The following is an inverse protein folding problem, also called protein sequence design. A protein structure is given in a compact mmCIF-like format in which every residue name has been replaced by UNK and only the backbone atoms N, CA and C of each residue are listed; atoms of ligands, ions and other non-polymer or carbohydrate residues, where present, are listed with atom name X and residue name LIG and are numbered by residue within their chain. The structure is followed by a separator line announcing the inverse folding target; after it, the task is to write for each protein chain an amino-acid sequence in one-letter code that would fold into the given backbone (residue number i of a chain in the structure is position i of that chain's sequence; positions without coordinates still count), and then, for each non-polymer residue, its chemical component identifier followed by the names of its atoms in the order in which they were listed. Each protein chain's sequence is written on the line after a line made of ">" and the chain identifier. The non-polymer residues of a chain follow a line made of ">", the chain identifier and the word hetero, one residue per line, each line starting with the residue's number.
data_IF_542669753442
#
_entry.id   IF_542669753442
#
_cell.length_a   1.000
_cell.length_b   1.000
_cell.length_c   1.000
_cell.angle_alpha   90.00
_cell.angle_beta   90.00
_cell.angle_gamma   90.00
#
_symmetry.space_group_name_H-M   'P 1'
#
loop_
_entity.id
_entity.type
_entity.pdbx_description
1 polymer ?
#
# COMPACT_ATOMS: atom_id res chain seq x y z
N UNK A 1 13.31 22.31 1.99
CA UNK A 1 14.06 20.98 2.07
C UNK A 1 13.11 19.81 2.41
N UNK A 2 12.40 19.26 3.31
CA UNK A 2 11.89 18.36 3.61
C UNK A 2 10.78 17.78 2.44
N UNK A 3 10.21 18.70 2.10
CA UNK A 3 9.64 17.99 0.78
C UNK A 3 10.35 17.42 -0.57
N UNK A 4 11.09 18.08 -0.51
CA UNK A 4 12.04 17.91 -1.74
C UNK A 4 12.72 16.74 -1.46
N UNK A 5 13.76 16.65 -0.63
CA UNK A 5 13.61 14.80 0.17
C UNK A 5 12.82 13.53 -0.58
N UNK A 6 11.24 14.29 0.23
CA UNK A 6 10.19 13.13 0.22
C UNK A 6 9.77 13.20 -1.57
N UNK A 7 9.97 13.87 -2.20
CA UNK A 7 9.92 13.86 -3.91
C UNK A 7 11.09 12.99 -4.65
N UNK A 8 11.91 13.10 -4.04
CA UNK A 8 13.60 12.23 -4.80
C UNK A 8 13.59 11.04 -4.54
N UNK A 9 12.71 11.38 -2.86
CA UNK A 9 12.34 9.61 -2.48
C UNK A 9 11.65 8.72 -3.76
N UNK A 10 10.26 9.48 -3.67
CA UNK A 10 9.23 8.97 -4.18
C UNK A 10 10.03 8.53 -6.28
N UNK A 11 10.38 9.30 -6.37
CA UNK A 11 11.28 9.46 -7.80
C UNK A 11 12.09 8.42 -7.92
N UNK A 12 12.94 7.98 -7.08
CA UNK A 12 13.98 6.81 -7.37
C UNK A 12 13.03 5.45 -7.04
N UNK A 13 11.80 5.54 -5.96
CA UNK A 13 11.43 4.34 -6.05
C UNK A 13 10.35 3.76 -6.90
N UNK A 14 9.79 4.36 -7.70
CA UNK A 14 9.09 4.60 -8.77
C UNK A 14 9.70 4.47 -9.80
N UNK A 15 11.15 4.51 -9.93
CA UNK A 15 12.17 4.31 -10.93
C UNK A 15 12.15 3.01 -11.10
N UNK A 16 12.73 2.26 -9.70
CA UNK A 16 13.23 1.01 -9.17
C UNK A 16 12.05 0.27 -9.54
N UNK A 17 10.89 0.40 -8.70
CA UNK A 17 10.08 -0.56 -8.88
C UNK A 17 9.54 -0.79 -10.24
N UNK A 18 9.36 -0.21 -11.24
CA UNK A 18 9.17 0.03 -12.46
C UNK A 18 9.68 -0.47 -13.61
N UNK A 19 11.29 -0.78 -13.18
CA UNK A 19 12.03 -2.44 -13.67
C UNK A 19 11.62 -3.62 -13.24
N UNK A 20 11.09 -3.69 -11.95
CA UNK A 20 10.48 -5.29 -11.83
C UNK A 20 9.59 -5.34 -12.38
N UNK A 21 8.40 -4.41 -13.00
CA UNK A 21 7.45 -4.40 -13.40
C UNK A 21 7.18 -4.86 -14.66
N UNK A 22 8.43 -4.15 -15.83
CA UNK A 22 8.85 -4.60 -16.79
C UNK A 22 9.26 -5.67 -16.95
N UNK A 23 9.76 -6.79 -16.03
CA UNK A 23 10.16 -7.71 -15.98
C UNK A 23 9.41 -8.40 -16.27
N UNK A 24 8.33 -8.39 -14.67
CA UNK A 24 7.18 -9.12 -14.68
C UNK A 24 6.53 -9.37 -16.06
N UNK A 25 6.31 -8.54 -17.15
CA UNK A 25 5.27 -8.64 -18.40
C UNK A 25 6.21 -9.34 -19.41
N UNK A 26 7.37 -9.24 -19.14
CA UNK A 26 8.40 -9.79 -20.34
C UNK A 26 7.83 -10.63 -21.63
N UNK A 27 7.38 -12.01 -20.42
CA UNK A 27 6.71 -12.92 -21.05
C UNK A 27 4.92 -12.39 -21.19
N UNK A 28 4.61 -11.42 -21.15
CA UNK A 28 2.95 -11.71 -21.59
C UNK A 28 2.50 -11.33 -23.00
N UNK A 29 1.66 -11.28 -23.45
CA UNK A 29 1.40 -11.05 -25.03
C UNK A 29 1.14 -9.29 -24.84
N UNK A 30 1.69 -8.98 -26.04
CA UNK A 30 1.53 -7.58 -26.61
C UNK A 30 0.45 -6.81 -25.67
N UNK A 31 -0.68 -6.67 -25.71
CA UNK A 31 -1.73 -6.27 -24.99
C UNK A 31 -1.79 -6.25 -23.88
N UNK A 32 -1.65 -7.38 -23.27
CA UNK A 32 -1.21 -7.47 -21.39
C UNK A 32 -0.67 -6.52 -20.90
N UNK A 33 0.87 -7.09 -21.48
CA UNK A 33 2.05 -6.15 -21.30
C UNK A 33 1.87 -4.52 -21.29
N UNK A 34 1.29 -4.16 -22.35
CA UNK A 34 0.97 -2.84 -22.67
C UNK A 34 0.28 -2.10 -21.54
N UNK A 35 -1.26 -2.85 -20.92
CA UNK A 35 -2.24 -2.59 -19.90
C UNK A 35 -1.29 -2.57 -19.14
N UNK A 36 -0.67 -3.28 -18.44
CA UNK A 36 0.34 -3.20 -17.22
C UNK A 36 1.58 -1.97 -16.79
N UNK A 37 2.19 -1.93 -17.96
CA UNK A 37 3.06 -1.05 -18.40
C UNK A 37 2.16 0.56 -18.04
N UNK A 38 1.18 0.55 -18.83
CA UNK A 38 0.01 1.94 -19.12
C UNK A 38 -0.09 2.26 -17.39
N UNK A 39 -0.72 0.92 -16.62
CA UNK A 39 -1.35 0.91 -15.49
C UNK A 39 -0.41 1.94 -14.07
N UNK A 40 0.89 1.03 -14.79
CA UNK A 40 1.59 1.45 -13.79
C UNK A 40 2.70 2.51 -13.67
N UNK A 41 2.86 3.23 -15.10
CA UNK A 41 3.35 4.53 -15.28
C UNK A 41 2.06 5.83 -15.25
N UNK A 42 0.77 5.10 -15.32
CA UNK A 42 -0.07 5.95 -14.74
C UNK A 42 0.07 6.21 -12.81
N UNK A 43 0.10 4.78 -12.36
CA UNK A 43 0.39 5.15 -10.88
C UNK A 43 1.36 6.15 -10.42
N UNK A 44 2.40 5.48 -11.27
CA UNK A 44 3.57 6.58 -10.81
C UNK A 44 3.49 7.68 -11.25
N UNK A 45 2.50 8.62 -12.14
CA UNK A 45 2.55 9.92 -12.51
C UNK A 45 1.82 10.31 -11.83
N UNK A 46 0.48 9.82 -10.71
CA UNK A 46 -0.45 9.71 -10.33
C UNK A 46 -0.11 10.29 -8.86
N UNK A 47 1.68 9.29 -8.07
CA UNK A 47 1.93 9.73 -7.07
C UNK A 47 2.92 10.57 -7.06
N UNK A 48 3.62 11.34 -8.07
CA UNK A 48 4.41 12.41 -8.54
C UNK A 48 3.30 13.08 -8.77
N UNK A 49 2.56 13.60 -9.59
CA UNK A 49 1.92 14.23 -9.44
C UNK A 49 1.65 15.02 -7.86
N UNK A 50 0.59 14.15 -7.34
CA UNK A 50 -0.06 14.79 -6.04
C UNK A 50 1.42 14.99 -4.74
N UNK A 51 2.58 14.31 -4.96
CA UNK A 51 3.24 14.62 -4.30
C UNK A 51 3.66 16.56 -5.00
N UNK A 52 3.93 16.25 -5.88
CA UNK A 52 4.35 17.80 -6.51
C UNK A 52 2.90 18.92 -6.31
N UNK A 53 1.75 18.92 -6.06
CA UNK A 53 0.78 19.96 -5.70
C UNK A 53 0.88 19.82 -4.39
N UNK A 54 1.34 19.19 -3.99
CA UNK A 54 1.44 19.12 -2.18
C UNK A 54 2.70 19.83 -1.59
N UNK A 55 3.12 20.36 -2.66
CA UNK A 55 4.75 21.44 -2.84
C UNK A 55 3.69 22.71 -1.97
N UNK A 56 2.73 22.86 -3.43
CA UNK A 56 2.16 24.06 -3.32
C UNK A 56 1.22 24.50 -2.82
N UNK A 57 0.24 23.27 -2.62
CA UNK A 57 -0.60 23.11 -1.25
C UNK A 57 -0.62 22.52 -0.30
N UNK A 58 -0.17 23.34 1.18
CA UNK A 58 0.00 22.90 2.37
C UNK A 58 -0.70 22.52 3.43
N UNK A 59 -0.52 22.12 4.29
CA UNK A 59 -1.42 21.14 4.78
C UNK A 59 -2.31 21.85 5.97
N UNK A 60 -2.64 23.05 6.27
CA UNK A 60 -3.74 23.87 7.10
C UNK A 60 -4.61 23.55 5.82
N UNK A 61 -4.54 23.81 4.79
CA UNK A 61 -5.37 24.40 3.35
C UNK A 61 -6.12 23.18 2.75
N UNK A 62 -5.52 21.86 3.06
CA UNK A 62 -5.95 20.54 2.72
C UNK A 62 -7.56 20.56 2.44
N UNK A 63 -8.34 19.95 1.58
CA UNK A 63 -9.91 19.54 1.88
C UNK A 63 -9.84 18.31 1.82
N UNK A 64 -10.82 17.49 2.21
CA UNK A 64 -10.91 16.19 2.26
C UNK A 64 -10.70 15.19 1.37
N UNK A 65 -10.82 15.69 -0.38
CA UNK A 65 -10.89 14.96 -1.29
C UNK A 65 -8.66 15.23 -1.71
N UNK A 66 -8.04 16.27 -1.51
CA UNK A 66 -6.41 16.25 -1.22
C UNK A 66 -5.86 15.20 -0.49
N UNK A 67 -6.53 15.18 1.02
CA UNK A 67 -6.54 14.43 1.58
C UNK A 67 -6.54 12.68 1.45
N UNK A 68 -7.59 12.80 0.39
CA UNK A 68 -7.49 11.20 0.46
C UNK A 68 -7.22 10.62 -0.96
N UNK A 69 -6.80 11.59 -1.78
CA UNK A 69 -5.89 11.34 -3.00
C UNK A 69 -4.36 10.99 -2.11
N UNK A 70 -4.18 12.22 -1.27
CA UNK A 70 -2.35 12.09 -0.86
C UNK A 70 -2.41 10.57 -0.01
N UNK A 71 -3.88 10.46 0.69
CA UNK A 71 -3.12 9.16 1.25
C UNK A 71 -3.37 7.86 0.46
N UNK A 72 -4.09 7.99 -0.20
CA UNK A 72 -3.49 7.04 -2.00
C UNK A 72 -2.49 6.74 -2.18
N UNK A 73 -1.70 8.08 -2.67
CA UNK A 73 -0.37 7.90 -2.81
C UNK A 73 0.38 7.42 -2.62
N UNK A 74 0.24 8.05 -0.98
CA UNK A 74 1.30 7.04 0.66
C UNK A 74 1.32 5.64 0.25
N UNK A 75 -0.21 5.24 0.27
CA UNK A 75 -0.47 3.89 0.32
C UNK A 75 0.41 3.43 -1.16
N UNK A 76 0.58 3.69 -1.93
CA UNK A 76 1.14 3.44 -2.82
C UNK A 76 2.79 3.06 -3.08
N UNK A 77 3.05 4.37 -2.62
CA UNK A 77 4.31 4.31 -2.61
C UNK A 77 5.11 3.47 -0.89
N UNK A 78 4.32 3.25 0.08
CA UNK A 78 4.90 2.57 0.82
C UNK A 78 4.52 0.80 0.57
N UNK A 79 3.57 0.62 -0.32
CA UNK A 79 3.58 -1.30 -1.07
C UNK A 79 4.76 -1.22 -1.79
N UNK A 80 5.32 -0.46 -2.56
CA UNK A 80 6.14 0.17 -3.80
C UNK A 80 7.91 -0.33 -3.15
N UNK A 81 7.74 0.60 -1.95
CA UNK A 81 8.83 0.35 -1.38
C UNK A 81 8.83 -1.19 -0.30
N UNK A 82 7.63 -1.98 0.24
CA UNK A 82 7.71 -2.84 0.11
C UNK A 82 8.22 -3.95 -0.95
N UNK A 83 7.87 -3.64 -1.80
CA UNK A 83 7.82 -4.72 -3.13
C UNK A 83 9.54 -4.61 -2.85
N UNK A 84 9.89 -3.04 -3.25
CA UNK A 84 11.84 -3.21 -3.61
C UNK A 84 12.43 -3.44 -2.97
N UNK A 85 12.18 -4.15 -1.38
CA UNK A 85 13.01 -4.73 -0.60
C UNK A 85 13.23 -6.03 -0.83
N UNK A 86 13.01 -6.98 -1.85
CA UNK A 86 12.71 -8.11 -2.81
C UNK A 86 13.87 -7.71 -3.70
N UNK A 87 13.81 -6.44 -4.11
CA UNK A 87 14.58 -6.52 -5.52
C UNK A 87 15.87 -6.28 -4.93
N UNK A 88 15.84 -5.02 -3.34
CA UNK A 88 17.30 -5.04 -2.98
C UNK A 88 18.05 -5.77 -2.40
N UNK A 89 17.41 -6.99 -1.81
CA UNK A 89 18.14 -8.40 -1.49
C UNK A 89 19.06 -9.07 -2.84
N UNK A 90 18.05 -9.29 -4.24
CA UNK A 90 19.09 -9.51 -5.50
C UNK A 90 20.23 -8.82 -5.74
N UNK A 91 20.19 -7.62 -5.74
CA UNK A 91 21.25 -6.71 -5.92
C UNK A 91 22.09 -6.70 -5.16
N UNK A 92 21.84 -6.75 -3.79
CA UNK A 92 22.95 -6.67 -2.67
C UNK A 92 23.60 -8.12 -2.66
N UNK A 93 23.25 -9.14 -3.32
CA UNK A 93 23.97 -10.61 -3.81
C UNK A 93 24.60 -10.80 -4.88
N UNK A 94 24.22 -9.90 -5.90
CA UNK A 94 25.22 -9.66 -7.42
C UNK A 94 26.18 -8.81 -7.28
N UNK A 95 25.52 -7.71 -6.20
CA UNK A 95 27.09 -6.76 -5.75
C UNK A 95 27.97 -7.57 -5.08
N UNK A 96 27.87 -8.50 -3.81
CA UNK A 96 28.67 -9.60 -2.92
C UNK A 96 29.48 -10.69 -4.32
N UNK A 97 28.56 -10.95 -5.14
CA UNK A 97 29.45 -11.99 -6.39
C UNK A 97 30.28 -11.80 -7.46
N UNK A 98 29.87 -10.19 -7.80
CA UNK A 98 30.86 -9.72 -8.56
C UNK A 98 31.97 -8.46 -7.90
N UNK A 99 31.83 -8.39 -6.13
CA UNK A 99 33.42 -8.24 -5.61
C UNK A 99 34.07 -9.53 -5.66
N UNK A 100 33.49 -10.50 -5.10
CA UNK A 100 34.21 -11.66 -4.97
C UNK A 100 34.87 -12.53 -6.27
N UNK A 101 34.21 -12.36 -7.74
CA UNK A 101 34.70 -12.20 -8.86
C UNK A 101 36.12 -11.40 -9.37
N UNK A 102 36.21 -10.33 -8.84
CA UNK A 102 37.48 -9.35 -8.73
C UNK A 102 38.16 -10.13 -7.93
N UNK A 103 38.61 -10.67 -6.96
CA UNK A 103 39.35 -11.25 -6.48
C UNK A 103 39.71 -12.75 -7.12
N UNK A 104 38.75 -13.07 -7.52
CA UNK A 104 38.58 -14.80 -8.53
C UNK A 104 39.07 -14.72 -9.77
N UNK A 105 39.91 -14.65 -10.09
CA UNK A 105 40.24 -14.42 -12.08
C UNK A 105 40.01 -15.32 -12.87
N UNK A 106 39.36 -16.95 -12.20
CA UNK A 106 38.93 -18.32 -12.40
C UNK A 106 37.50 -18.43 -11.81
N UNK A 107 36.78 -19.02 -12.01
CA UNK A 107 36.35 -19.61 -13.51
C UNK A 107 35.23 -19.28 -13.75
N UNK A 108 35.14 -18.75 -15.70
CA UNK A 108 33.65 -18.62 -15.80
C UNK A 108 32.97 -20.12 -16.05
N UNK A 109 32.04 -20.73 -14.92
CA UNK A 109 31.16 -22.00 -15.02
C UNK A 109 30.22 -20.75 -15.01
N UNK A 110 29.59 -20.94 -16.00
CA UNK A 110 27.85 -21.00 -16.24
C UNK A 110 27.26 -22.25 -15.60
N UNK A 111 26.95 -21.60 -14.57
CA UNK A 111 26.26 -22.97 -13.90
C UNK A 111 24.45 -22.79 -14.58
N UNK A 112 24.62 -23.71 -15.20
CA UNK A 112 23.86 -24.10 -16.59
C UNK A 112 22.86 -23.66 -15.96
N UNK A 113 21.58 -22.57 -15.95
CA UNK A 113 20.60 -22.78 -15.37
C UNK A 113 19.21 -23.73 -15.58
N UNK A 114 19.30 -24.32 -14.67
CA UNK A 114 18.28 -25.46 -15.09
C UNK A 114 16.72 -24.99 -15.43
N UNK A 115 15.99 -25.28 -16.79
CA UNK A 115 14.94 -25.40 -16.84
C UNK A 115 14.06 -24.64 -15.68
N UNK A 116 13.79 -23.51 -15.66
CA UNK A 116 12.69 -22.97 -14.97
C UNK A 116 12.62 -21.07 -14.60
N UNK A 117 11.77 -20.71 -14.05
CA UNK A 117 11.40 -19.32 -13.81
C UNK A 117 12.91 -18.42 -13.48
N UNK A 118 13.34 -17.36 -14.18
CA UNK A 118 15.11 -17.19 -14.23
C UNK A 118 14.70 -16.46 -12.31
N UNK A 119 15.85 -16.30 -11.63
CA UNK A 119 15.65 -15.81 -10.41
C UNK A 119 15.09 -14.49 -10.20
N UNK A 120 15.78 -13.66 -11.40
CA UNK A 120 15.18 -12.19 -11.48
C UNK A 120 13.77 -12.25 -11.92
N UNK A 121 13.28 -12.74 -12.97
CA UNK A 121 11.53 -13.15 -12.79
C UNK A 121 10.88 -13.18 -11.41
N UNK A 122 11.51 -14.68 -10.82
CA UNK A 122 11.07 -14.88 -9.50
C UNK A 122 10.69 -13.38 -8.49
N UNK A 123 11.82 -12.79 -8.38
CA UNK A 123 11.89 -11.92 -7.41
C UNK A 123 10.88 -10.40 -7.97
N UNK A 124 11.13 -10.37 -9.20
CA UNK A 124 9.75 -9.08 -9.58
C UNK A 124 8.49 -9.55 -9.46
N UNK A 125 8.12 -10.66 -9.91
CA UNK A 125 7.01 -11.56 -9.33
C UNK A 125 6.27 -11.36 -8.06
N UNK A 126 7.40 -11.40 -7.07
CA UNK A 126 7.12 -11.30 -5.72
C UNK A 126 7.05 -9.83 -5.27
N UNK A 127 8.26 -9.03 -5.78
CA UNK A 127 7.81 -7.86 -5.66
C UNK A 127 6.53 -7.22 -5.90
N UNK A 128 6.00 -7.62 -7.19
CA UNK A 128 4.48 -6.65 -7.74
C UNK A 128 3.83 -7.29 -6.77
N UNK A 129 3.84 -9.16 -6.38
CA UNK A 129 2.64 -9.38 -5.37
C UNK A 129 2.31 -8.61 -4.52
N UNK A 130 3.41 -8.58 -3.88
CA UNK A 130 3.69 -7.93 -2.21
C UNK A 130 3.19 -6.44 -2.06
N UNK A 131 3.49 -5.65 -3.66
CA UNK A 131 2.78 -4.34 -3.60
C UNK A 131 1.78 -4.16 -3.97
N UNK A 132 0.68 -5.55 -4.55
CA UNK A 132 -0.63 -5.21 -5.42
C UNK A 132 -1.41 -5.42 -4.31
N UNK A 133 -1.08 -6.54 -3.36
CA UNK A 133 -1.95 -7.55 -2.45
C UNK A 133 -2.21 -6.45 -1.42
N UNK A 134 -0.98 -5.59 -0.79
CA UNK A 134 -1.52 -4.75 0.50
C UNK A 134 -1.83 -3.21 0.00
N UNK A 135 -1.59 -2.84 -1.11
CA UNK A 135 -2.21 -1.67 -1.66
C UNK A 135 -3.45 -2.04 -2.06
N UNK A 136 -4.58 -3.16 -2.34
CA UNK A 136 -5.66 -3.11 -2.10
C UNK A 136 -6.33 -3.10 -1.27
N UNK A 137 -5.68 -3.99 -0.18
CA UNK A 137 -6.15 -4.06 1.08
C UNK A 137 -5.93 -2.78 1.88
N UNK A 138 -4.87 -2.20 2.20
CA UNK A 138 -5.37 -0.81 2.37
C UNK A 138 -5.95 0.59 1.97
N UNK A 139 -5.87 0.44 0.74
CA UNK A 139 -7.38 1.11 0.11
C UNK A 139 -8.73 0.71 0.15
N UNK A 140 -9.01 -0.28 0.37
CA UNK A 140 -9.92 -1.18 0.93
C UNK A 140 -10.28 -0.96 2.68
N UNK A 141 -9.11 -0.78 3.39
CA UNK A 141 -9.35 -0.72 4.92
C UNK A 141 -9.83 0.79 4.85
N UNK A 142 -9.18 1.63 4.05
CA UNK A 142 -9.55 3.00 3.66
C UNK A 142 -11.21 3.44 3.51
N UNK A 143 -11.18 2.98 2.45
CA UNK A 143 -12.89 3.26 1.92
C UNK A 143 -13.83 2.65 2.70
N UNK A 144 -13.56 1.27 3.00
CA UNK A 144 -14.58 0.41 4.16
C UNK A 144 -14.51 0.05 5.52
N UNK A 145 -13.44 0.04 5.63
CA UNK A 145 -12.83 -0.38 7.27
C UNK A 145 -13.09 0.71 8.04
N UNK A 146 -12.86 1.99 7.58
CA UNK A 146 -12.69 3.27 8.24
C UNK A 146 -14.09 2.93 8.45
N UNK A 147 -15.52 3.16 8.58
CA UNK A 147 -16.99 3.01 8.46
C UNK A 147 -17.44 1.77 8.97
N UNK A 148 -16.54 0.37 9.34
CA UNK A 148 -17.68 -0.44 9.67
C UNK A 148 -17.96 -0.46 11.60
N UNK A 149 -18.66 0.35 11.53
CA UNK A 149 -19.24 0.62 13.08
C UNK A 149 -19.62 -0.93 13.47
N UNK A 150 -19.65 -1.67 14.46
CA UNK A 150 -20.41 -2.78 14.88
C UNK A 150 -21.23 -2.47 16.49
N UNK A 151 -22.22 -2.71 16.51
CA UNK A 151 -23.03 -2.50 17.34
C UNK A 151 -23.20 -4.41 17.93
N UNK A 152 -22.53 -3.97 19.29
CA UNK A 152 -23.05 -5.30 20.49
C UNK A 152 -24.36 -5.33 21.64
N UNK A 153 -25.30 -6.06 21.14
CA UNK A 153 -26.01 -6.49 21.87
C UNK A 153 -26.07 -6.79 22.96
N UNK A 154 -25.79 -6.58 24.33
CA UNK A 154 -25.77 -7.61 25.52
C UNK A 154 -26.70 -7.58 26.84
N UNK A 155 -27.18 -8.79 26.76
CA UNK A 155 -28.19 -8.54 27.95
C UNK A 155 -27.88 -8.50 28.79
N UNK A 156 -27.77 -7.84 30.03
CA UNK A 156 -27.05 -7.96 31.46
C UNK A 156 -28.11 -7.83 32.62
N UNK A 157 -28.17 -9.08 33.07
CA UNK A 157 -29.24 -9.61 34.01
C UNK A 157 -28.54 -9.61 35.27
N UNK A 158 -29.49 -8.47 36.30
CA UNK A 158 -29.12 -8.17 37.45
C UNK A 158 -30.00 -8.56 38.67
N UNK A 159 -29.79 -9.23 39.27
CA UNK A 159 -30.85 -10.01 40.12
C UNK A 159 -31.21 -8.75 41.61
N UNK A 160 -30.12 -8.10 41.26
CA UNK A 160 -30.58 -6.12 42.28
C UNK A 160 -31.37 -5.17 41.29
N UNK A 161 -32.06 -5.50 40.47
CA UNK A 161 -32.17 -4.47 39.57
C UNK A 161 -33.85 -4.25 39.86
N UNK A 162 -34.60 -3.66 40.18
CA UNK A 162 -36.36 -3.88 40.21
C UNK A 162 -36.54 -3.88 38.74
N UNK A 163 -38.01 -4.80 39.29
CA UNK A 163 -38.67 -5.28 37.74
C UNK A 163 -38.89 -4.56 36.70
N UNK A 164 -39.09 -3.43 37.19
CA UNK A 164 -39.11 -1.77 36.10
C UNK A 164 -38.10 -1.43 35.13
N UNK A 165 -37.24 -1.94 35.59
CA UNK A 165 -36.16 -1.89 34.54
C UNK A 165 -35.91 -2.71 33.50
N UNK A 166 -36.58 -4.12 33.63
CA UNK A 166 -36.95 -5.50 32.69
C UNK A 166 -37.28 -4.81 31.13
N UNK A 167 -36.29 -5.03 30.05
CA UNK A 167 -36.82 -4.14 28.67
C UNK A 167 -35.79 -2.51 29.03
N UNK A 168 -35.38 -2.40 29.45
CA UNK A 168 -34.89 -1.01 30.21
C UNK A 168 -33.06 -0.95 28.81
N UNK A 169 -32.59 -0.12 27.86
CA UNK A 169 -32.05 -0.10 26.55
C UNK A 169 -31.08 1.07 27.67
N UNK A 170 -29.57 0.17 27.77
CA UNK A 170 -28.61 1.35 27.59
C UNK A 170 -27.79 1.26 26.74
N UNK A 171 -27.88 2.70 25.61
CA UNK A 171 -26.60 2.46 24.72
C UNK A 171 -25.22 3.21 25.44
N UNK A 172 -24.36 2.44 25.43
CA UNK A 172 -23.06 2.97 25.62
C UNK A 172 -22.01 3.54 24.33
N UNK A 173 -21.46 4.26 24.21
CA UNK A 173 -20.52 4.63 22.86
C UNK A 173 -19.42 4.54 23.73
N UNK A 174 -18.08 4.36 23.30
CA UNK A 174 -16.88 4.57 23.67
C UNK A 174 -15.98 4.90 22.31
N UNK A 175 -15.01 5.67 22.05
CA UNK A 175 -13.94 6.13 21.75
C UNK A 175 -14.04 6.47 20.43
N UNK A 176 -15.27 7.71 19.90
CA UNK A 176 -15.93 8.62 18.65
C UNK A 176 -14.32 9.14 18.63
N UNK A 177 -13.22 8.72 17.71
CA UNK A 177 -12.80 9.43 17.24
C UNK A 177 -13.07 9.61 15.33
N UNK A 178 -13.86 10.73 15.33
CA UNK A 178 -14.24 11.19 14.49
C UNK A 178 -13.91 12.14 13.28
N UNK A 179 -12.26 12.57 14.16
CA UNK A 179 -11.76 13.51 13.33
C UNK A 179 -11.89 13.27 11.65
N UNK A 180 -10.71 12.59 10.98
CA UNK A 180 -10.43 13.02 9.53
C UNK A 180 -11.18 12.10 8.70
N UNK A 181 -13.10 11.82 9.37
CA UNK A 181 -13.77 10.78 8.46
C UNK A 181 -14.23 11.86 7.09
N UNK A 182 -14.48 11.51 6.30
CA UNK A 182 -15.08 11.62 4.78
C UNK A 182 -16.42 12.16 4.75
N UNK A 183 -17.38 11.51 5.87
CA UNK A 183 -18.60 11.78 6.36
C UNK A 183 -18.83 11.09 7.35
N UNK A 184 -20.42 11.78 8.02
CA UNK A 184 -20.55 11.60 9.36
C UNK A 184 -22.02 10.12 9.12
N UNK A 185 -22.64 9.90 8.23
CA UNK A 185 -23.59 9.19 7.73
C UNK A 185 -23.65 7.61 8.59
N UNK A 186 -22.49 7.00 8.67
CA UNK A 186 -22.44 5.71 9.13
C UNK A 186 -22.60 6.03 10.45
N UNK A 187 -21.80 6.60 11.11
CA UNK A 187 -21.94 6.98 13.16
C UNK A 187 -23.58 7.43 12.85
N UNK A 188 -24.39 8.17 12.02
CA UNK A 188 -25.82 7.99 12.38
C UNK A 188 -26.52 6.89 12.19
N UNK A 189 -26.32 5.83 11.22
CA UNK A 189 -26.58 4.89 10.95
C UNK A 189 -26.62 4.06 12.43
N UNK A 190 -25.18 4.09 13.05
CA UNK A 190 -25.28 3.13 14.29
C UNK A 190 -25.91 3.54 15.21
N UNK A 191 -26.30 4.68 15.41
CA UNK A 191 -26.71 5.61 16.34
C UNK A 191 -28.55 5.48 16.66
N UNK A 192 -29.14 4.94 15.61
CA UNK A 192 -30.38 4.61 15.07
C UNK A 192 -30.85 3.20 15.66
N UNK A 193 -30.03 2.23 15.61
CA UNK A 193 -30.22 0.94 15.64
C UNK A 193 -30.24 -0.24 16.55
#
# INVERSE_FOLDING_TARGET
>A
MRILIFITITVLVEFYFLQAVKTFVQDFSLGKRNAFLYTAYGLAAFSLLIGMVSVFYPPPNWNNFFRFLLSVAIILLLCKLLGCVFLIVDDVIRFFRWVVSQFNRKTGEELNAAPGISRLKFLSQVAVTFTVVPAIGFIYGMVRGAYKYRVHKVIVPSPNLPTEFDGFKIVQLSDIHVGSFMSVDPITKALIL
#
